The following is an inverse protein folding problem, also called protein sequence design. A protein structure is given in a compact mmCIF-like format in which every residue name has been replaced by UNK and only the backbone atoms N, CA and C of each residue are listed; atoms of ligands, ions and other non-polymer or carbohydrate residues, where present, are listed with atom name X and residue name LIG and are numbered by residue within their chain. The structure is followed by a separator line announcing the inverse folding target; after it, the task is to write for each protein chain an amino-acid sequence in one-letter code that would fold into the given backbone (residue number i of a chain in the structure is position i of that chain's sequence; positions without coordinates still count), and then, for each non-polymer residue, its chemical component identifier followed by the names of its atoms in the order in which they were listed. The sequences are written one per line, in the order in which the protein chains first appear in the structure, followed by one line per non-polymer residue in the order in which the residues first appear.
data_IF_570571449260
#
_entry.id   IF_570571449260
#
_cell.length_a   1.000
_cell.length_b   1.000
_cell.length_c   1.000
_cell.angle_alpha   90.00
_cell.angle_beta   90.00
_cell.angle_gamma   90.00
#
_symmetry.space_group_name_H-M   'P 1'
#
loop_
_entity.id
_entity.type
_entity.pdbx_description
1 polymer ?
#
# COMPACT_ATOMS: atom_id res chain seq x y z
N UNK A 1 -7.43 7.29 69.86
CA UNK A 1 -7.48 9.28 69.91
C UNK A 1 -6.49 9.25 68.43
N UNK A 2 -7.12 9.95 67.60
CA UNK A 2 -6.14 10.44 66.49
C UNK A 2 -5.84 9.67 64.94
N UNK A 3 -5.61 9.82 64.00
CA UNK A 3 -6.32 11.67 63.36
C UNK A 3 -6.35 11.23 62.01
N UNK A 4 -7.51 10.74 61.18
CA UNK A 4 -7.29 10.38 59.53
C UNK A 4 -6.77 11.83 59.03
N UNK A 5 -5.56 11.97 58.22
CA UNK A 5 -5.90 13.08 57.22
C UNK A 5 -6.12 13.09 56.26
N UNK A 6 -7.49 13.43 56.13
CA UNK A 6 -8.15 14.26 54.99
C UNK A 6 -7.16 14.93 53.93
N UNK A 7 -6.87 14.01 53.01
CA UNK A 7 -6.49 14.92 51.38
C UNK A 7 -7.93 15.58 51.01
N UNK A 8 -8.36 16.82 52.07
CA UNK A 8 -8.35 18.07 51.04
C UNK A 8 -7.46 18.66 50.74
N UNK A 9 -7.48 19.14 49.59
CA UNK A 9 -7.05 20.33 48.96
C UNK A 9 -7.13 20.16 47.52
N UNK A 10 -7.97 20.26 47.33
CA UNK A 10 -8.35 20.03 45.54
C UNK A 10 -8.34 21.73 45.45
N UNK A 11 -6.99 21.98 44.83
CA UNK A 11 -6.74 23.29 44.35
C UNK A 11 -7.34 23.70 43.22
N UNK A 12 -8.44 24.42 43.05
CA UNK A 12 -9.39 24.91 41.68
C UNK A 12 -8.43 25.63 40.97
N UNK A 13 -7.85 25.12 40.08
CA UNK A 13 -6.94 25.92 38.68
C UNK A 13 -7.91 27.17 38.23
N UNK A 14 -7.10 28.02 38.23
CA UNK A 14 -7.98 29.47 37.73
C UNK A 14 -8.60 29.38 36.42
N UNK A 15 -10.04 29.11 36.12
CA UNK A 15 -10.63 28.96 35.13
C UNK A 15 -11.05 30.01 33.96
N UNK A 16 -10.10 31.13 34.11
CA UNK A 16 -9.58 32.71 33.35
C UNK A 16 -8.35 32.93 32.73
N UNK A 17 -8.17 32.15 31.81
CA UNK A 17 -6.92 32.90 31.04
C UNK A 17 -6.84 34.56 31.23
N UNK A 18 -6.31 35.84 31.40
CA UNK A 18 -6.42 36.93 30.82
C UNK A 18 -7.31 36.79 29.41
N UNK A 19 -8.02 37.58 29.27
CA UNK A 19 -8.98 37.52 27.74
C UNK A 19 -7.63 38.41 26.95
N UNK A 20 -6.60 37.39 26.40
CA UNK A 20 -5.96 37.97 25.35
C UNK A 20 -6.82 39.18 24.08
N UNK A 21 -6.82 40.28 24.54
CA UNK A 21 -6.91 41.12 23.71
C UNK A 21 -6.02 40.79 22.44
N UNK A 22 -6.54 39.94 21.53
CA UNK A 22 -6.45 39.52 20.30
C UNK A 22 -6.12 40.60 18.95
N UNK A 23 -4.87 41.80 18.99
CA UNK A 23 -5.24 42.58 18.45
C UNK A 23 -5.44 42.66 17.21
N UNK A 24 -6.86 43.57 16.78
CA UNK A 24 -7.56 43.53 15.53
C UNK A 24 -6.65 43.75 14.28
N UNK A 25 -6.67 42.18 13.78
CA UNK A 25 -5.73 41.92 12.75
C UNK A 25 -6.51 42.47 11.66
N UNK A 26 -5.56 43.37 11.14
CA UNK A 26 -5.86 44.97 9.74
C UNK A 26 -6.51 43.81 8.73
N UNK A 27 -6.33 42.71 8.38
CA UNK A 27 -6.50 41.40 7.55
C UNK A 27 -7.55 40.77 7.66
N UNK A 28 -8.64 40.58 6.72
CA UNK A 28 -9.76 39.93 7.22
C UNK A 28 -9.20 38.67 6.80
N UNK A 29 -9.43 37.57 7.24
CA UNK A 29 -8.62 35.92 6.64
C UNK A 29 -9.37 35.91 5.53
N UNK A 30 -9.00 36.05 4.09
CA UNK A 30 -9.23 35.52 2.89
C UNK A 30 -10.19 34.24 3.26
N UNK A 31 -11.58 34.33 2.69
CA UNK A 31 -12.02 32.70 2.68
C UNK A 31 -11.63 32.35 1.64
N UNK A 32 -10.64 30.89 2.42
CA UNK A 32 -9.80 29.62 1.89
C UNK A 32 -10.79 29.20 0.82
N UNK A 33 -10.16 29.08 -0.20
CA UNK A 33 -11.54 28.21 -1.09
C UNK A 33 -11.60 26.92 -0.37
N UNK A 34 -12.81 27.00 0.27
CA UNK A 34 -13.50 25.34 0.66
C UNK A 34 -13.38 24.61 -0.98
N UNK A 35 -12.73 23.82 -1.26
CA UNK A 35 -13.04 22.63 -2.19
C UNK A 35 -13.17 21.43 -1.19
N UNK A 36 -14.46 20.85 -1.88
CA UNK A 36 -15.29 19.67 -1.35
C UNK A 36 -13.90 18.41 -1.33
N UNK A 37 -13.13 18.14 -0.19
CA UNK A 37 -12.34 16.65 -0.56
C UNK A 37 -12.90 15.41 -1.65
N UNK A 38 -14.22 15.29 -1.42
CA UNK A 38 -14.59 14.17 -2.63
C UNK A 38 -14.53 14.64 -3.71
N UNK A 39 -14.47 15.77 -4.10
CA UNK A 39 -14.33 16.12 -5.68
C UNK A 39 -13.27 16.13 -6.49
N UNK A 40 -11.83 16.69 -5.10
CA UNK A 40 -10.60 16.13 -5.14
C UNK A 40 -10.56 14.70 -6.00
N UNK A 41 -10.78 13.91 -4.83
CA UNK A 41 -10.72 12.35 -4.54
C UNK A 41 -11.05 12.09 -6.25
N UNK A 42 -12.31 12.28 -6.42
CA UNK A 42 -12.92 11.42 -7.85
C UNK A 42 -12.02 12.28 -8.77
N UNK A 43 -11.88 13.20 -8.84
CA UNK A 43 -10.88 13.76 -10.49
C UNK A 43 -9.27 13.13 -10.36
N UNK A 44 -8.76 12.74 -8.87
CA UNK A 44 -7.52 12.03 -9.16
C UNK A 44 -7.67 10.76 -9.07
N UNK A 45 -8.98 10.10 -9.45
CA UNK A 45 -9.59 8.65 -9.37
C UNK A 45 -9.96 8.31 -10.69
N UNK A 46 -10.46 9.46 -11.49
CA UNK A 46 -10.56 9.72 -12.88
C UNK A 46 -9.15 9.66 -13.48
N UNK A 47 -8.32 10.83 -13.23
CA UNK A 47 -6.96 10.48 -14.00
C UNK A 47 -6.03 9.43 -13.59
N UNK A 48 -6.74 8.41 -12.71
CA UNK A 48 -5.66 7.15 -12.54
C UNK A 48 -6.10 6.16 -13.36
N UNK A 49 -7.69 6.34 -13.88
CA UNK A 49 -8.63 5.47 -15.05
C UNK A 49 -9.34 4.48 -13.70
N UNK A 50 -9.34 4.95 -12.68
CA UNK A 50 -9.86 4.18 -11.34
C UNK A 50 -11.67 4.81 -11.54
N UNK A 51 -12.61 3.97 -12.74
CA UNK A 51 -13.41 4.65 -13.25
C UNK A 51 -14.54 4.52 -12.33
N UNK A 52 -14.62 2.91 -11.99
CA UNK A 52 -15.98 2.92 -10.74
C UNK A 52 -15.69 3.70 -8.95
N UNK A 53 -14.31 4.28 -9.13
CA UNK A 53 -13.89 5.28 -7.62
C UNK A 53 -14.51 6.11 -8.03
N UNK A 54 -14.00 6.64 -9.42
CA UNK A 54 -14.29 7.99 -9.72
C UNK A 54 -15.87 8.35 -9.59
N UNK A 55 -16.57 7.49 -10.45
CA UNK A 55 -17.79 7.53 -10.57
C UNK A 55 -18.93 7.84 -9.47
N UNK A 56 -18.07 6.78 -8.11
CA UNK A 56 -19.02 7.13 -6.75
C UNK A 56 -18.65 7.75 -5.88
N UNK A 57 -17.06 8.70 -6.15
CA UNK A 57 -16.75 10.02 -5.51
C UNK A 57 -17.69 11.36 -6.35
N UNK A 58 -17.78 11.33 -7.72
CA UNK A 58 -18.48 12.12 -8.33
C UNK A 58 -19.96 12.44 -8.40
N UNK A 59 -20.36 11.19 -8.07
CA UNK A 59 -21.98 11.23 -7.54
C UNK A 59 -21.97 11.54 -6.09
N UNK A 60 -21.34 11.10 -5.40
CA UNK A 60 -21.31 11.84 -3.55
C UNK A 60 -20.91 13.29 -3.67
N UNK A 61 -20.29 13.82 -4.77
CA UNK A 61 -19.60 14.99 -4.97
C UNK A 61 -21.39 16.09 -5.50
N UNK A 62 -22.10 15.49 -6.41
CA UNK A 62 -23.06 15.94 -6.73
C UNK A 62 -24.23 16.53 -5.43
N UNK A 63 -24.03 15.72 -4.56
CA UNK A 63 -24.83 16.05 -3.13
C UNK A 63 -24.76 17.55 -2.87
N UNK A 64 -23.55 18.22 -3.25
CA UNK A 64 -23.44 20.00 -2.36
C UNK A 64 -24.03 20.51 -3.95
N UNK A 65 -24.24 21.82 -3.00
CA UNK A 65 -25.00 22.74 -3.97
C UNK A 65 -24.16 23.78 -5.21
N UNK A 66 -22.83 23.55 -4.39
CA UNK A 66 -21.91 24.10 -4.84
C UNK A 66 -20.88 23.68 -5.73
N UNK A 67 -20.68 22.12 -6.07
CA UNK A 67 -19.61 21.02 -6.70
C UNK A 67 -20.57 21.08 -8.10
N UNK A 68 -21.89 21.37 -8.22
CA UNK A 68 -22.23 21.37 -9.50
C UNK A 68 -21.11 21.06 -10.82
N UNK A 69 -20.83 22.13 -11.13
CA UNK A 69 -19.82 22.20 -12.59
C UNK A 69 -18.56 21.42 -12.43
N UNK A 70 -17.73 20.86 -11.63
CA UNK A 70 -16.98 20.25 -11.47
C UNK A 70 -17.35 18.85 -11.70
N UNK A 71 -18.84 18.76 -11.09
CA UNK A 71 -19.38 17.22 -11.55
C UNK A 71 -19.59 16.69 -12.94
N UNK A 72 -20.06 17.86 -13.50
CA UNK A 72 -20.67 17.52 -14.79
C UNK A 72 -19.02 17.41 -15.28
N UNK A 73 -18.00 17.96 -15.54
CA UNK A 73 -16.62 17.36 -16.41
C UNK A 73 -16.08 16.36 -15.82
N UNK A 74 -16.28 15.73 -14.77
CA UNK A 74 -16.00 14.36 -14.48
C UNK A 74 -16.79 13.59 -14.91
N UNK A 75 -18.04 13.74 -14.75
CA UNK A 75 -19.04 12.85 -15.91
C UNK A 75 -19.08 13.02 -17.14
N UNK A 76 -18.49 13.85 -17.76
CA UNK A 76 -17.95 14.12 -19.72
C UNK A 76 -16.53 13.47 -19.59
N UNK A 77 -15.67 13.77 -18.66
CA UNK A 77 -14.47 12.82 -18.99
C UNK A 77 -14.63 11.04 -18.91
N UNK A 78 -15.40 11.13 -18.16
CA UNK A 78 -15.76 9.88 -17.83
C UNK A 78 -16.35 8.90 -19.05
N UNK A 79 -17.54 9.79 -19.88
CA UNK A 79 -18.34 9.16 -20.61
C UNK A 79 -17.31 9.72 -22.03
N UNK A 80 -15.99 10.32 -22.55
CA UNK A 80 -15.21 10.43 -23.12
C UNK A 80 -14.52 9.35 -23.38
N UNK A 81 -14.08 9.12 -22.17
CA UNK A 81 -12.86 7.98 -22.34
C UNK A 81 -13.30 6.58 -22.81
N UNK A 82 -15.13 6.53 -21.41
CA UNK A 82 -15.67 5.01 -22.33
C UNK A 82 -16.04 4.81 -23.83
N UNK A 83 -16.48 6.03 -24.52
CA UNK A 83 -16.03 6.39 -25.95
C UNK A 83 -15.08 6.07 -26.86
N UNK A 84 -14.08 6.05 -26.17
CA UNK A 84 -12.74 6.15 -26.27
C UNK A 84 -12.14 4.69 -26.68
N UNK A 85 -12.41 3.68 -25.25
CA UNK A 85 -12.18 2.38 -25.24
C UNK A 85 -12.85 1.46 -26.15
N UNK A 86 -14.71 2.07 -26.28
CA UNK A 86 -15.13 1.47 -27.29
C UNK A 86 -14.86 1.65 -29.20
N UNK A 87 -14.54 2.69 -28.72
CA UNK A 87 -13.61 3.42 -30.30
C UNK A 87 -12.56 1.61 -30.22
N UNK A 88 -11.64 2.69 -29.77
CA UNK A 88 -10.29 1.41 -29.17
C UNK A 88 -10.62 -0.32 -29.89
N UNK A 89 -11.67 -0.78 -28.75
CA UNK A 89 -12.00 -1.97 -29.16
C UNK A 89 -13.01 -2.81 -30.19
N UNK A 90 -13.74 -1.46 -30.87
CA UNK A 90 -14.22 -1.60 -32.14
C UNK A 90 -12.96 -1.40 -33.78
N UNK A 91 -12.25 -1.35 -33.23
CA UNK A 91 -11.11 -0.52 -34.50
C UNK A 91 -9.78 -2.00 -34.06
N UNK A 92 -9.62 -2.40 -32.66
CA UNK A 92 -9.56 -3.92 -32.68
C UNK A 92 -9.28 -4.84 -33.24
N UNK A 93 -10.96 -4.95 -33.33
CA UNK A 93 -12.24 -6.09 -33.46
C UNK A 93 -12.26 -6.23 -35.70
N UNK A 94 -11.87 -4.93 -35.87
CA UNK A 94 -11.70 -5.04 -37.49
C UNK A 94 -9.71 -5.36 -37.57
N UNK A 95 -9.06 -5.44 -37.22
CA UNK A 95 -8.01 -5.95 -37.05
C UNK A 95 -7.24 -7.11 -36.73
N UNK A 96 -8.42 -7.68 -35.60
CA UNK A 96 -7.91 -9.27 -35.52
C UNK A 96 -9.35 -10.15 -36.33
N UNK A 97 -9.90 -9.39 -37.46
CA UNK A 97 -11.31 -10.59 -38.10
C UNK A 97 -10.12 -10.56 -38.80
N UNK A 98 -9.49 -9.84 -39.75
CA UNK A 98 -8.17 -9.77 -41.05
C UNK A 98 -7.22 -10.68 -40.50
N UNK A 99 -7.19 -11.03 -39.30
CA UNK A 99 -5.58 -11.77 -38.96
C UNK A 99 -6.09 -13.56 -38.13
N UNK A 100 -7.51 -13.78 -38.31
CA UNK A 100 -8.47 -15.26 -37.95
C UNK A 100 -8.36 -15.67 -39.67
N UNK A 101 -8.81 -14.94 -40.76
CA UNK A 101 -9.57 -15.19 -42.03
C UNK A 101 -8.31 -15.46 -42.81
N UNK A 102 -6.76 -14.94 -42.30
CA UNK A 102 -5.75 -15.25 -43.20
C UNK A 102 -4.98 -16.80 -42.14
N UNK A 103 -5.18 -17.03 -40.85
CA UNK A 103 -4.78 -18.23 -40.50
C UNK A 103 -5.13 -19.72 -40.85
N UNK A 104 -7.00 -19.62 -41.68
CA UNK A 104 -7.24 -20.39 -42.14
C UNK A 104 -6.99 -20.98 -43.35
N UNK A 105 -6.16 -20.07 -44.10
CA UNK A 105 -6.19 -20.03 -45.47
C UNK A 105 -4.60 -21.11 -45.81
N UNK A 106 -3.93 -21.66 -45.04
CA UNK A 106 -2.79 -22.51 -44.76
C UNK A 106 -2.63 -24.03 -44.45
N UNK A 107 -4.03 -24.46 -44.08
CA UNK A 107 -4.36 -25.81 -43.71
C UNK A 107 -4.86 -26.68 -45.16
N UNK A 108 -3.87 -27.00 -46.38
CA UNK A 108 -4.35 -28.07 -46.90
C UNK A 108 -4.52 -29.14 -46.22
N UNK A 109 -4.70 -30.34 -46.92
CA UNK A 109 -4.74 -31.57 -45.93
C UNK A 109 -2.89 -32.70 -46.87
N UNK A 110 -2.58 -33.03 -45.51
CA UNK A 110 -1.98 -34.20 -46.32
C UNK A 110 -2.29 -35.18 -45.29
N UNK A 111 -2.67 -35.87 -45.72
CA UNK A 111 -3.05 -37.39 -45.29
C UNK A 111 -1.16 -38.48 -45.50
N UNK A 112 -1.14 -39.11 -44.38
CA UNK A 112 -0.75 -40.76 -44.87
C UNK A 112 0.31 -41.20 -44.48
N UNK A 113 0.16 -42.34 -43.67
CA UNK A 113 1.22 -43.77 -43.06
C UNK A 113 1.37 -43.25 -41.62
N UNK A 114 0.72 -44.84 -40.77
CA UNK A 114 1.34 -44.89 -39.14
C UNK A 114 2.50 -45.61 -39.37
N UNK A 115 3.38 -45.47 -38.27
CA UNK A 115 4.00 -46.11 -37.54
C UNK A 115 4.03 -46.27 -35.99
N UNK A 116 3.23 -47.55 -35.55
CA UNK A 116 3.25 -48.48 -33.65
C UNK A 116 4.60 -47.90 -33.86
N UNK A 117 5.09 -47.16 -32.40
CA UNK A 117 6.07 -47.26 -31.60
C UNK A 117 5.74 -46.99 -30.40
N UNK A 118 5.89 -48.01 -29.53
CA UNK A 118 5.27 -47.96 -27.74
C UNK A 118 6.18 -46.90 -26.89
N UNK A 119 5.60 -46.50 -26.35
CA UNK A 119 6.23 -44.95 -25.51
C UNK A 119 7.15 -46.00 -24.44
N UNK A 120 8.22 -45.15 -24.41
CA UNK A 120 9.69 -45.70 -23.36
C UNK A 120 8.24 -45.16 -21.92
N UNK A 121 8.52 -46.15 -20.88
CA UNK A 121 7.97 -45.64 -19.65
C UNK A 121 9.06 -44.92 -19.00
N UNK A 122 8.81 -43.72 -19.35
CA UNK A 122 9.37 -42.50 -17.99
C UNK A 122 8.88 -43.13 -16.64
N UNK A 123 9.37 -43.03 -15.31
CA UNK A 123 9.38 -43.16 -14.57
C UNK A 123 8.96 -41.83 -13.97
N UNK A 124 7.87 -41.65 -13.14
CA UNK A 124 7.55 -40.32 -12.91
C UNK A 124 8.57 -39.93 -11.57
N UNK A 125 9.46 -38.49 -11.79
CA UNK A 125 10.47 -37.97 -11.41
C UNK A 125 9.37 -37.14 -10.00
N UNK A 126 8.88 -36.99 -9.05
CA UNK A 126 8.66 -37.14 -7.99
C UNK A 126 8.76 -35.08 -8.07
N UNK A 127 7.62 -34.34 -8.42
CA UNK A 127 7.57 -32.96 -7.80
C UNK A 127 8.16 -32.55 -7.00
N UNK A 128 9.44 -31.23 -7.14
CA UNK A 128 9.88 -31.22 -5.97
C UNK A 128 9.10 -30.26 -5.17
N UNK A 129 9.14 -31.26 -3.63
CA UNK A 129 8.70 -31.33 -2.61
C UNK A 129 8.79 -29.83 -2.37
N UNK A 130 7.25 -29.02 -2.14
CA UNK A 130 7.07 -28.20 -1.28
C UNK A 130 7.75 -28.29 -0.03
N UNK A 131 8.79 -27.41 0.33
CA UNK A 131 9.19 -27.24 1.97
C UNK A 131 8.37 -26.96 2.41
N UNK A 132 7.29 -27.37 2.64
CA UNK A 132 6.71 -26.85 4.04
C UNK A 132 7.63 -26.26 5.23
N UNK A 133 7.60 -25.05 5.38
CA UNK A 133 7.71 -24.30 6.41
C UNK A 133 8.09 -25.13 7.73
N UNK A 134 9.18 -25.79 8.30
CA UNK A 134 9.40 -26.22 9.59
C UNK A 134 9.19 -25.46 10.43
N UNK A 135 8.33 -24.73 11.21
CA UNK A 135 7.74 -24.04 11.99
C UNK A 135 9.17 -23.91 12.64
N UNK A 136 9.88 -23.48 12.51
CA UNK A 136 11.09 -22.84 14.02
C UNK A 136 10.60 -22.12 14.83
N UNK A 137 10.88 -22.39 16.10
CA UNK A 137 9.98 -21.17 17.23
C UNK A 137 10.15 -19.55 16.69
N UNK A 138 9.11 -19.40 16.93
CA UNK A 138 9.19 -17.77 16.43
C UNK A 138 9.93 -17.10 17.58
N UNK A 139 10.93 -16.85 17.61
CA UNK A 139 11.86 -16.45 18.80
C UNK A 139 10.86 -14.82 18.83
N UNK A 140 10.28 -14.87 20.17
CA UNK A 140 9.51 -13.98 20.29
C UNK A 140 10.15 -12.22 20.26
N UNK A 141 9.24 -11.51 19.92
CA UNK A 141 9.91 -10.25 19.11
C UNK A 141 10.06 -9.44 20.67
N UNK A 142 11.38 -8.74 20.82
CA UNK A 142 11.40 -8.15 22.41
C UNK A 142 10.26 -6.73 22.22
N UNK A 143 9.81 -6.74 23.43
CA UNK A 143 8.61 -5.97 23.40
C UNK A 143 9.38 -4.82 24.19
N UNK A 144 8.92 -3.40 23.70
CA UNK A 144 9.36 -2.28 23.55
C UNK A 144 8.72 -0.94 23.45
N UNK A 145 9.28 0.07 23.38
CA UNK A 145 8.21 1.06 23.70
C UNK A 145 8.56 2.08 22.29
N UNK A 146 7.65 3.01 21.83
CA UNK A 146 8.05 3.62 20.94
C UNK A 146 8.19 5.19 21.29
N UNK A 147 9.18 5.64 20.65
CA UNK A 147 10.07 6.80 20.81
C UNK A 147 11.30 6.10 21.32
N UNK A 148 11.42 5.00 21.88
CA UNK A 148 12.65 4.56 23.24
C UNK A 148 14.39 4.69 21.77
N UNK A 149 15.23 4.77 22.51
CA UNK A 149 16.38 4.85 21.43
C UNK A 149 16.76 3.02 21.40
N UNK A 150 17.54 2.93 20.46
CA UNK A 150 17.83 1.50 19.84
C UNK A 150 19.63 1.96 19.31
N UNK A 151 19.98 0.70 19.42
CA UNK A 151 21.44 0.84 19.45
C UNK A 151 21.65 0.78 17.59
N UNK A 152 22.37 0.68 16.89
CA UNK A 152 22.84 0.72 15.98
C UNK A 152 22.66 -1.11 14.81
N UNK A 153 23.13 -1.99 16.04
CA UNK A 153 22.71 -3.49 15.97
C UNK A 153 21.53 -3.62 15.68
N UNK A 154 21.01 -2.95 16.49
CA UNK A 154 19.53 -2.91 16.43
C UNK A 154 18.74 -2.42 14.66
N UNK A 155 18.93 -1.88 14.20
CA UNK A 155 18.71 -1.07 13.03
C UNK A 155 17.87 -2.21 12.16
N UNK A 156 16.55 -1.74 12.03
CA UNK A 156 15.90 -2.89 11.41
C UNK A 156 15.56 -3.75 11.73
N UNK A 157 15.39 -4.37 13.45
CA UNK A 157 14.77 -5.34 13.92
C UNK A 157 13.24 -4.90 14.24
N UNK A 158 12.40 -6.20 14.48
CA UNK A 158 11.41 -5.72 14.34
C UNK A 158 10.83 -6.37 15.92
N UNK A 159 10.27 -5.44 16.62
CA UNK A 159 9.38 -5.06 17.90
C UNK A 159 7.86 -5.04 18.26
N UNK A 160 7.98 -5.68 19.86
CA UNK A 160 6.61 -5.72 19.51
C UNK A 160 5.92 -4.54 20.92
N UNK A 161 5.01 -3.56 20.58
CA UNK A 161 4.28 -2.90 21.51
C UNK A 161 3.90 -3.34 22.36
N UNK A 162 3.31 -2.31 24.12
CA UNK A 162 2.81 -2.74 24.35
C UNK A 162 1.07 -2.92 24.22
N UNK A 163 1.01 -2.74 22.96
CA UNK A 163 -0.25 -2.62 22.43
C UNK A 163 -0.49 -3.89 21.22
N UNK A 164 0.42 -4.79 21.55
CA UNK A 164 0.84 -5.82 20.46
C UNK A 164 1.00 -4.75 18.83
N UNK A 165 1.61 -3.43 18.51
CA UNK A 165 1.94 -2.57 17.43
C UNK A 165 2.89 -3.24 17.12
N UNK A 166 3.18 -3.40 15.92
CA UNK A 166 4.82 -3.89 15.28
C UNK A 166 5.59 -2.51 15.71
N UNK A 167 6.43 -2.62 16.16
CA UNK A 167 7.87 -1.42 15.91
C UNK A 167 8.84 -1.70 15.17
N UNK A 168 9.91 -0.49 14.55
CA UNK A 168 10.72 -0.89 13.92
C UNK A 168 11.93 -0.05 14.48
N UNK A 169 12.84 -0.37 15.11
CA UNK A 169 13.98 0.45 15.03
C UNK A 169 14.84 1.07 13.73
N UNK A 170 14.40 2.18 13.70
CA UNK A 170 15.03 3.12 11.91
C UNK A 170 16.00 4.33 12.47
N UNK A 171 17.06 4.34 11.81
CA UNK A 171 17.10 6.07 12.04
C UNK A 171 16.60 7.19 12.17
N UNK A 172 17.09 7.95 12.70
CA UNK A 172 16.01 9.78 12.92
C UNK A 172 16.91 10.33 11.49
N UNK A 173 16.00 10.73 10.50
CA UNK A 173 16.85 11.73 9.43
C UNK A 173 16.81 12.48 9.81
N UNK A 174 16.54 13.24 10.74
CA UNK A 174 17.17 14.48 11.42
C UNK A 174 18.29 14.49 12.75
N UNK A 175 18.77 13.10 12.16
CA UNK A 175 20.24 13.44 13.53
C UNK A 175 20.72 12.40 12.98
N UNK A 176 22.23 12.24 12.47
CA UNK A 176 23.29 11.14 12.44
C UNK A 176 23.00 10.21 13.20
N UNK A 177 23.11 8.51 12.87
CA UNK A 177 23.78 8.09 14.49
C UNK A 177 22.63 8.11 15.63
N UNK A 178 21.68 8.69 15.56
CA UNK A 178 19.80 8.76 16.70
C UNK A 178 19.53 7.53 15.86
N UNK A 179 19.57 6.05 16.53
CA UNK A 179 18.49 5.69 16.10
C UNK A 179 16.89 5.48 17.45
N UNK A 180 15.44 5.03 16.82
CA UNK A 180 14.64 5.06 17.61
C UNK A 180 13.55 3.94 17.14
N UNK A 181 12.58 3.10 18.02
CA UNK A 181 11.52 2.62 17.97
C UNK A 181 10.85 3.42 17.61
N UNK A 182 10.33 3.02 16.00
CA UNK A 182 8.96 4.05 15.13
C UNK A 182 7.67 2.92 15.16
N UNK A 183 7.11 3.45 15.10
CA UNK A 183 5.87 2.77 14.24
C UNK A 183 4.20 3.31 14.63
N UNK A 184 3.34 2.52 14.54
CA UNK A 184 3.10 1.19 14.02
C UNK A 184 3.95 0.63 12.67
N UNK A 185 3.79 -0.40 12.19
CA UNK A 185 4.02 -1.07 10.99
C UNK A 185 3.73 -2.18 10.37
N UNK A 186 3.00 -2.12 9.70
CA UNK A 186 2.59 -3.60 8.81
C UNK A 186 3.94 -4.24 8.20
N UNK A 187 4.24 -5.18 9.00
CA UNK A 187 5.73 -5.73 7.72
C UNK A 187 4.78 -7.43 7.74
N UNK A 188 5.25 -7.82 6.96
CA UNK A 188 4.56 -9.19 6.01
C UNK A 188 5.60 -10.21 6.91
N UNK A 189 4.95 -11.47 7.04
CA UNK A 189 5.41 -12.58 8.14
C UNK A 189 5.52 -13.12 6.93
N UNK A 190 6.21 -13.05 5.30
CA UNK A 190 7.37 -13.81 4.57
C UNK A 190 8.66 -13.53 5.32
N UNK A 191 9.56 -15.08 5.36
CA UNK A 191 10.81 -14.84 5.32
C UNK A 191 12.12 -14.91 4.26
N UNK A 192 12.71 -13.68 3.76
CA UNK A 192 13.37 -13.55 2.83
C UNK A 192 14.72 -13.05 3.15
N UNK A 193 16.28 -12.58 2.31
CA UNK A 193 17.23 -12.54 1.99
C UNK A 193 17.20 -11.20 1.73
N UNK A 194 18.50 -10.50 2.37
CA UNK A 194 18.05 -9.02 1.73
C UNK A 194 19.18 -9.26 0.42
N UNK A 195 18.88 -8.27 -0.96
CA UNK A 195 18.98 -8.68 -2.07
C UNK A 195 18.57 -9.60 -2.89
N UNK A 196 17.50 -10.41 -2.66
CA UNK A 196 16.79 -11.36 -3.93
C UNK A 196 16.17 -9.99 -4.11
N UNK A 197 15.51 -10.78 -5.20
CA UNK A 197 14.81 -10.44 -5.94
C UNK A 197 13.12 -10.70 -5.42
N UNK A 198 12.25 -9.26 -5.18
CA UNK A 198 11.22 -9.40 -5.16
C UNK A 198 10.03 -8.59 -6.08
N UNK A 199 8.81 -9.33 -5.91
CA UNK A 199 7.43 -8.69 -6.25
C UNK A 199 7.15 -7.56 -5.75
N UNK A 200 7.00 -6.15 -5.98
CA UNK A 200 6.12 -5.59 -4.87
C UNK A 200 4.54 -5.27 -4.74
N UNK A 201 3.95 -6.32 -6.12
CA UNK A 201 2.77 -6.27 -6.58
C UNK A 201 2.58 -7.77 -5.33
N UNK A 202 2.95 -8.60 -4.75
CA UNK A 202 3.07 -9.39 -4.35
C UNK A 202 3.44 -9.17 -2.85
N UNK A 203 4.54 -8.93 -2.39
CA UNK A 203 4.37 -8.45 -1.07
C UNK A 203 5.82 -7.20 -1.07
N UNK A 204 5.23 -6.72 0.07
CA UNK A 204 5.58 -4.78 -0.14
C UNK A 204 6.68 -5.12 0.70
N UNK A 205 7.08 -6.13 2.43
CA UNK A 205 7.47 -5.97 3.31
C UNK A 205 7.52 -7.47 3.84
N UNK A 206 8.70 -7.84 4.37
CA UNK A 206 8.95 -8.96 4.92
C UNK A 206 10.12 -8.74 6.37
N UNK A 207 10.43 -10.24 6.34
CA UNK A 207 11.28 -10.06 7.38
C UNK A 207 12.57 -11.47 7.15
N UNK A 208 13.45 -10.82 7.79
CA UNK A 208 15.14 -11.60 7.60
C UNK A 208 14.96 -12.52 8.47
N UNK A 209 15.25 -14.18 8.55
CA UNK A 209 15.45 -15.07 9.73
C UNK A 209 16.03 -14.44 11.06
N UNK A 210 16.73 -13.45 11.34
CA UNK A 210 16.81 -12.62 12.48
C UNK A 210 16.53 -11.86 12.78
N UNK A 211 14.94 -11.47 12.50
CA UNK A 211 14.20 -10.61 12.40
C UNK A 211 13.97 -9.56 12.34
N UNK A 212 14.57 -9.25 10.98
CA UNK A 212 15.04 -7.74 10.73
C UNK A 212 13.86 -7.47 9.84
N UNK A 213 13.12 -6.34 9.37
CA UNK A 213 12.20 -5.87 8.54
C UNK A 213 13.28 -5.82 7.04
N UNK A 214 12.41 -6.10 6.11
CA UNK A 214 12.71 -5.96 4.72
C UNK A 214 11.22 -4.98 4.05
N UNK A 215 11.84 -3.90 3.33
CA UNK A 215 11.16 -3.78 2.49
C UNK A 215 11.35 -3.88 0.80
N UNK A 216 10.11 -4.75 -0.04
CA UNK A 216 10.69 -4.50 -1.48
C UNK A 216 10.99 -3.33 -2.46
N UNK A 217 11.62 -2.99 -2.77
CA UNK A 217 12.02 -2.18 -3.38
C UNK A 217 12.48 -2.51 -4.95
N UNK A 218 12.27 -0.83 -5.95
CA UNK A 218 11.96 -0.89 -7.43
C UNK A 218 10.61 -1.73 -8.02
N UNK A 219 10.90 -1.24 -9.17
CA UNK A 219 10.05 -1.94 -9.98
C UNK A 219 10.13 -3.36 -10.59
N UNK A 220 8.52 -4.15 -10.91
CA UNK A 220 8.31 -5.58 -11.01
C UNK A 220 9.56 -6.34 -11.24
N UNK A 221 10.27 -5.39 -12.82
CA UNK A 221 11.30 -6.28 -13.01
C UNK A 221 12.60 -6.14 -12.59
N UNK A 222 13.30 -5.16 -11.79
CA UNK A 222 14.22 -4.88 -11.00
C UNK A 222 14.41 -4.58 -9.31
N UNK A 223 13.44 -5.20 -8.66
CA UNK A 223 12.70 -5.31 -7.74
C UNK A 223 13.31 -6.45 -6.48
N UNK A 224 14.20 -5.69 -5.69
CA UNK A 224 15.05 -6.75 -4.60
C UNK A 224 14.58 -5.91 -2.94
N UNK A 225 14.94 -7.26 -2.60
CA UNK A 225 14.37 -7.27 -0.60
C UNK A 225 15.81 -5.89 0.13
N UNK A 226 15.61 -5.02 0.16
CA UNK A 226 16.28 -3.98 0.96
C UNK A 226 15.87 -4.00 2.67
N UNK A 227 17.12 -4.13 3.36
CA UNK A 227 16.38 -4.26 4.73
C UNK A 227 16.37 -2.49 5.47
N UNK A 228 15.18 -2.42 6.39
CA UNK A 228 14.02 -1.38 5.95
C UNK A 228 15.19 -0.38 7.74
N UNK A 229 16.08 0.19 7.52
CA UNK A 229 16.22 1.27 8.22
C UNK A 229 16.00 2.43 8.31
N UNK A 230 15.50 3.45 7.39
CA UNK A 230 14.74 4.79 7.53
C UNK A 230 13.22 4.76 7.56
#
# INVERSE_FOLDING_TARGET
MARTQEWQDSEPWPQAWPDEHEPDDPFPPEPRPMVNPYAVIALVAALLALFPVAIVFGLIAFGHPRGRAMATFAVLLGLAEVAALAALVLMSGNLLSDGLTRADDLVAPQSTAGSTAAPPTTTPTPPPASTTPTALPTAEAPVVRKGAACTAAQLGMIGSAADGGTLLCLGDPATEGVHRWSGPYHVGTGVYEPGETCDPGIAKSGRTADGRALVCEGDAQDAAWVRWTE
#
